data_IF_158508728907
#
_entry.id   IF_158508728907
#
_cell.length_a   1.000
_cell.length_b   1.000
_cell.length_c   1.000
_cell.angle_alpha   90.00
_cell.angle_beta   90.00
_cell.angle_gamma   90.00
#
_symmetry.space_group_name_H-M   'P 1'
#
loop_
_entity.id
_entity.type
_entity.pdbx_description
1 polymer ?
#
# COMPACT_ATOMS: atom_id res chain seq x y z
N UNK A 1 14.79 -1.01 -12.05
CA UNK A 1 16.05 -1.52 -12.75
C UNK A 1 15.61 -3.12 -13.35
N UNK A 2 16.18 -3.19 -14.56
CA UNK A 2 15.01 -4.29 -15.56
C UNK A 2 15.32 -5.55 -15.55
N UNK A 3 14.44 -6.56 -16.23
CA UNK A 3 14.45 -7.75 -17.27
C UNK A 3 15.01 -8.78 -16.07
N UNK A 4 14.12 -9.93 -16.37
CA UNK A 4 14.43 -11.17 -16.03
C UNK A 4 13.78 -12.57 -17.60
N UNK A 5 14.36 -12.95 -18.13
CA UNK A 5 14.35 -13.82 -19.34
C UNK A 5 13.63 -15.02 -18.57
N UNK A 6 12.78 -15.56 -19.36
CA UNK A 6 12.00 -17.13 -19.08
C UNK A 6 12.35 -17.97 -19.83
N UNK A 7 13.50 -18.60 -19.72
CA UNK A 7 13.32 -19.88 -20.45
C UNK A 7 14.37 -20.93 -19.55
N UNK A 8 13.99 -21.26 -18.79
CA UNK A 8 14.91 -22.22 -17.55
C UNK A 8 13.38 -22.98 -16.87
N UNK A 9 12.50 -23.38 -17.58
CA UNK A 9 11.68 -24.23 -16.90
C UNK A 9 11.20 -25.25 -18.00
N UNK A 10 11.68 -26.95 -18.08
CA UNK A 10 11.74 -27.23 -19.27
C UNK A 10 10.66 -28.17 -19.45
N UNK A 11 9.53 -27.66 -20.17
CA UNK A 11 8.67 -28.31 -20.37
C UNK A 11 8.60 -29.33 -22.02
N UNK A 12 8.43 -30.28 -21.78
CA UNK A 12 8.50 -31.52 -23.04
C UNK A 12 6.85 -30.66 -24.28
N UNK A 13 7.50 -30.43 -25.20
CA UNK A 13 6.75 -29.84 -26.55
C UNK A 13 5.90 -31.09 -26.65
N UNK A 14 4.58 -31.02 -26.93
CA UNK A 14 3.85 -31.82 -27.30
C UNK A 14 3.89 -31.66 -28.68
N UNK A 15 4.47 -32.82 -29.38
CA UNK A 15 4.54 -32.80 -30.80
C UNK A 15 3.09 -33.44 -31.42
N UNK A 16 1.43 -33.05 -31.76
CA UNK A 16 0.99 -33.17 -32.01
C UNK A 16 0.09 -32.01 -32.69
N UNK A 17 0.42 -31.70 -33.75
CA UNK A 17 -0.43 -30.55 -34.18
C UNK A 17 -1.84 -30.69 -34.86
N UNK A 18 -2.56 -30.58 -33.94
CA UNK A 18 -3.99 -31.12 -33.94
C UNK A 18 -4.86 -29.41 -34.93
N UNK A 19 -5.03 -30.16 -36.12
CA UNK A 19 -5.43 -28.97 -36.90
C UNK A 19 -6.64 -28.79 -36.41
N UNK A 20 -7.31 -27.37 -36.14
CA UNK A 20 -8.33 -27.18 -35.50
C UNK A 20 -9.06 -26.76 -36.76
N UNK A 21 -10.30 -27.08 -36.55
CA UNK A 21 -11.45 -27.19 -37.33
C UNK A 21 -11.25 -25.65 -37.65
N UNK A 22 -11.76 -24.83 -39.24
CA UNK A 22 -12.15 -23.34 -39.50
C UNK A 22 -12.66 -23.14 -38.47
N UNK A 23 -13.70 -23.55 -38.01
CA UNK A 23 -14.70 -23.25 -36.96
C UNK A 23 -14.29 -23.23 -35.44
N UNK A 24 -13.42 -23.72 -35.45
CA UNK A 24 -12.73 -23.54 -33.75
C UNK A 24 -11.60 -22.20 -33.58
N UNK A 25 -11.30 -22.17 -34.78
CA UNK A 25 -10.44 -20.47 -35.12
C UNK A 25 -11.21 -19.99 -34.85
N UNK A 26 -12.31 -19.85 -35.55
CA UNK A 26 -13.13 -18.54 -35.39
C UNK A 26 -13.98 -18.35 -33.94
N UNK A 27 -14.13 -19.69 -33.55
CA UNK A 27 -14.39 -19.31 -31.90
C UNK A 27 -13.53 -18.57 -30.95
N UNK A 28 -12.11 -19.60 -31.24
CA UNK A 28 -10.85 -18.93 -30.54
C UNK A 28 -10.51 -17.34 -30.85
N UNK A 29 -10.58 -17.04 -32.00
CA UNK A 29 -10.17 -15.67 -32.39
C UNK A 29 -11.82 -14.77 -31.55
N UNK A 30 -12.63 -14.75 -31.47
CA UNK A 30 -13.80 -14.61 -30.93
C UNK A 30 -13.57 -14.39 -29.16
N UNK A 31 -13.32 -15.22 -29.18
CA UNK A 31 -13.05 -15.48 -27.90
C UNK A 31 -12.04 -14.43 -27.51
N UNK A 32 -10.58 -14.37 -27.58
CA UNK A 32 -9.94 -13.59 -27.67
C UNK A 32 -10.22 -12.39 -27.70
N UNK A 33 -10.33 -11.71 -28.90
CA UNK A 33 -11.27 -10.13 -29.25
C UNK A 33 -12.34 -9.69 -27.85
N UNK A 34 -12.95 -10.99 -27.44
CA UNK A 34 -13.68 -10.61 -26.26
C UNK A 34 -12.82 -10.56 -24.59
N UNK A 35 -11.91 -11.51 -24.80
CA UNK A 35 -11.06 -11.42 -23.61
C UNK A 35 -10.33 -9.99 -23.87
N UNK A 36 -9.63 -9.73 -25.03
CA UNK A 36 -8.86 -7.90 -25.31
C UNK A 36 -10.20 -7.01 -24.66
N UNK A 37 -10.91 -7.03 -25.02
CA UNK A 37 -12.25 -5.57 -24.81
C UNK A 37 -12.60 -5.97 -22.97
N UNK A 38 -12.67 -7.17 -22.25
CA UNK A 38 -12.75 -7.17 -21.25
C UNK A 38 -11.25 -6.54 -20.19
N UNK A 39 -10.00 -6.73 -21.13
CA UNK A 39 -8.75 -6.28 -20.57
C UNK A 39 -8.83 -4.38 -20.81
N UNK A 40 -9.32 -4.21 -22.05
CA UNK A 40 -9.16 -2.85 -22.14
C UNK A 40 -10.04 -2.10 -20.93
N UNK A 41 -11.31 -2.74 -21.05
CA UNK A 41 -12.18 -2.03 -19.93
C UNK A 41 -11.87 -2.02 -18.93
N UNK A 42 -11.35 -2.84 -18.18
CA UNK A 42 -10.37 -2.91 -16.94
C UNK A 42 -9.84 -2.41 -16.72
N UNK A 43 -8.99 -2.35 -17.96
CA UNK A 43 -7.90 -0.76 -17.92
C UNK A 43 -8.20 0.80 -17.88
N UNK A 44 -9.51 0.90 -18.50
CA UNK A 44 -10.30 1.63 -18.75
C UNK A 44 -10.14 1.89 -17.44
N UNK A 45 -11.21 1.46 -16.17
CA UNK A 45 -11.97 1.70 -15.38
C UNK A 45 -11.30 1.96 -14.06
N UNK A 46 -9.88 1.31 -14.64
CA UNK A 46 -9.15 1.56 -13.72
C UNK A 46 -8.46 2.76 -13.86
N UNK A 47 -7.87 3.64 -15.36
CA UNK A 47 -7.65 4.80 -15.65
C UNK A 47 -8.62 6.23 -14.94
N UNK A 48 -9.79 5.55 -15.31
CA UNK A 48 -10.95 6.79 -14.71
C UNK A 48 -10.67 6.49 -12.95
N UNK A 49 -10.31 5.49 -12.33
CA UNK A 49 -10.30 5.48 -11.10
C UNK A 49 -9.21 6.60 -10.24
N UNK A 50 -8.08 6.33 -11.31
CA UNK A 50 -6.89 6.89 -11.34
C UNK A 50 -7.39 8.53 -10.93
N UNK A 51 -7.92 9.18 -12.40
CA UNK A 51 -8.03 10.20 -12.49
C UNK A 51 -8.85 10.85 -11.21
N UNK A 52 -9.92 10.01 -10.71
CA UNK A 52 -10.58 10.36 -9.79
C UNK A 52 -9.82 10.38 -8.26
N UNK A 53 -8.95 9.63 -8.29
CA UNK A 53 -8.02 9.57 -6.93
C UNK A 53 -7.09 10.51 -6.85
N UNK A 54 -6.48 10.98 -7.76
CA UNK A 54 -5.28 12.26 -7.85
C UNK A 54 -6.45 13.38 -8.34
N UNK A 55 -7.56 13.59 -8.68
CA UNK A 55 -8.42 14.62 -8.33
C UNK A 55 -8.83 14.39 -6.68
N UNK A 56 -9.14 14.09 -6.03
CA UNK A 56 -9.31 13.80 -4.57
C UNK A 56 -8.62 14.00 -4.02
N UNK A 57 -7.08 13.43 -4.08
CA UNK A 57 -6.11 13.40 -2.92
C UNK A 57 -5.86 15.29 -3.53
N UNK A 58 -5.83 15.59 -4.84
CA UNK A 58 -5.39 17.31 -4.58
C UNK A 58 -6.91 17.95 -3.76
N UNK A 59 -8.07 17.71 -4.37
CA UNK A 59 -9.20 18.11 -3.37
C UNK A 59 -9.11 18.01 -1.47
N UNK A 60 -8.89 16.93 -1.40
CA UNK A 60 -8.42 16.75 -0.31
C UNK A 60 -7.47 17.52 0.82
N UNK A 61 -6.41 17.82 -0.70
CA UNK A 61 -5.37 18.85 0.65
C UNK A 61 -5.85 19.96 0.17
N UNK A 62 -6.85 20.31 -0.29
CA UNK A 62 -7.31 21.62 -0.28
C UNK A 62 -8.76 21.93 0.93
N UNK A 63 -9.36 20.57 1.34
CA UNK A 63 -10.44 20.75 1.93
C UNK A 63 -10.17 19.76 3.22
N UNK A 64 -9.06 20.06 3.88
CA UNK A 64 -8.65 19.55 5.04
C UNK A 64 -9.64 20.86 5.94
N UNK A 65 -10.51 20.98 6.00
CA UNK A 65 -11.05 21.54 7.04
C UNK A 65 -12.58 21.19 7.43
N UNK A 66 -12.77 20.08 8.43
CA UNK A 66 -14.48 20.09 9.08
C UNK A 66 -15.06 18.56 8.15
N UNK A 67 -14.95 17.59 9.05
CA UNK A 67 -16.07 16.25 9.09
C UNK A 67 -15.61 16.08 10.99
N UNK A 68 -16.31 16.68 11.52
CA UNK A 68 -16.90 16.87 12.96
C UNK A 68 -17.78 15.83 12.98
N UNK A 69 -18.08 14.53 13.84
CA UNK A 69 -18.22 14.82 15.37
C UNK A 69 -17.26 13.78 16.36
N UNK A 70 -16.90 14.72 17.60
CA UNK A 70 -17.71 14.83 19.10
C UNK A 70 -16.04 14.73 19.60
N UNK A 71 -14.79 15.06 19.25
CA UNK A 71 -13.06 14.99 19.38
C UNK A 71 -12.85 15.77 18.81
N UNK A 72 -11.82 16.75 18.52
CA UNK A 72 -10.88 17.41 17.39
C UNK A 72 -9.83 16.01 17.24
N UNK A 73 -9.82 15.59 15.80
CA UNK A 73 -8.93 14.34 15.95
C UNK A 73 -7.76 14.50 16.44
N UNK A 74 -7.31 13.59 16.58
CA UNK A 74 -5.97 13.56 18.02
C UNK A 74 -4.84 13.89 16.54
N UNK A 75 -4.71 13.61 15.21
CA UNK A 75 -3.65 13.53 14.22
C UNK A 75 -4.04 14.73 13.23
N UNK A 76 -3.04 14.98 12.35
CA UNK A 76 -3.31 16.13 11.57
C UNK A 76 -2.28 15.32 10.42
N UNK A 77 -2.39 15.62 8.69
CA UNK A 77 -1.52 15.68 8.05
C UNK A 77 -1.07 16.69 7.61
N UNK A 78 0.45 16.42 7.34
CA UNK A 78 0.91 17.09 7.06
C UNK A 78 2.63 17.31 6.28
N UNK A 79 3.18 18.27 5.59
CA UNK A 79 4.55 17.51 4.88
C UNK A 79 5.24 17.35 6.04
N UNK A 80 5.94 16.04 5.89
CA UNK A 80 7.23 15.62 6.54
C UNK A 80 8.76 15.91 5.91
N UNK A 81 9.35 15.85 6.95
CA UNK A 81 11.14 15.58 6.39
C UNK A 81 11.43 14.73 6.22
N UNK A 82 10.37 13.39 6.81
CA UNK A 82 11.68 12.14 6.11
C UNK A 82 10.81 11.78 4.60
N UNK A 83 9.93 12.16 4.61
CA UNK A 83 8.84 11.10 3.30
C UNK A 83 7.44 11.86 3.00
N UNK A 84 7.27 12.86 1.39
CA UNK A 84 6.06 13.11 1.11
C UNK A 84 5.48 13.95 2.48
N UNK A 85 4.44 13.24 2.75
CA UNK A 85 3.42 13.74 4.18
C UNK A 85 3.72 12.48 5.08
N UNK A 86 3.49 13.40 6.38
CA UNK A 86 3.56 12.86 7.60
C UNK A 86 2.35 12.98 8.51
N UNK A 87 1.93 12.35 9.21
CA UNK A 87 1.16 12.14 10.40
C UNK A 87 1.30 13.21 11.58
N UNK A 88 1.06 13.91 12.24
CA UNK A 88 1.56 14.86 13.34
C UNK A 88 0.50 14.47 14.07
N UNK A 89 0.83 14.98 15.80
CA UNK A 89 -0.21 14.85 16.47
C UNK A 89 -0.73 16.51 16.61
N UNK A 90 -2.43 16.75 16.72
CA UNK A 90 -2.79 17.23 17.10
C UNK A 90 -2.97 18.41 18.20
N UNK A 91 -2.99 17.63 19.36
CA UNK A 91 -2.65 17.23 20.89
C UNK A 91 -1.60 16.46 21.86
N UNK A 92 -1.73 17.15 22.66
CA UNK A 92 -0.85 16.30 23.24
C UNK A 92 -1.46 14.46 23.39
N UNK A 93 -0.55 13.52 22.86
CA UNK A 93 -1.04 12.32 23.06
C UNK A 93 -0.42 11.22 24.27
N UNK A 94 -0.55 10.45 25.06
CA UNK A 94 -0.59 9.92 26.13
C UNK A 94 0.50 8.57 25.68
N UNK A 95 1.50 8.07 26.18
CA UNK A 95 1.69 6.95 26.28
C UNK A 95 0.48 6.09 26.52
N UNK A 96 0.46 4.63 25.29
CA UNK A 96 -0.60 4.21 25.41
C UNK A 96 -2.04 4.51 24.72
N UNK A 97 -1.88 5.51 24.73
CA UNK A 97 -3.36 5.79 23.65
C UNK A 97 -3.26 5.60 22.32
N UNK A 98 -4.90 5.36 22.38
CA UNK A 98 -4.92 5.16 20.83
C UNK A 98 -4.70 6.44 20.37
N UNK A 99 -4.05 6.35 18.80
CA UNK A 99 -3.55 7.61 18.10
C UNK A 99 -4.53 7.37 17.15
N UNK A 100 -4.78 6.11 15.87
CA UNK A 100 -5.84 6.12 14.77
C UNK A 100 -5.88 4.90 14.65
N UNK A 101 -6.89 4.87 13.84
CA UNK A 101 -6.96 3.52 13.20
C UNK A 101 -6.30 3.37 11.98
N UNK A 102 -5.99 2.06 11.51
CA UNK A 102 -4.95 2.13 10.32
C UNK A 102 -6.71 1.87 9.29
N UNK A 103 -7.35 2.52 8.54
CA UNK A 103 -8.33 2.12 7.90
C UNK A 103 -8.04 2.24 6.27
N UNK A 104 -8.52 0.78 5.45
CA UNK A 104 -8.75 0.84 4.15
C UNK A 104 -9.34 -0.58 3.46
N UNK A 105 -9.26 -0.81 2.82
CA UNK A 105 -10.10 -2.14 2.29
C UNK A 105 -9.34 -3.30 2.35
N UNK A 106 -10.01 -3.85 3.33
CA UNK A 106 -9.63 -5.29 3.36
C UNK A 106 -9.53 -6.24 2.09
N UNK A 107 -8.64 -6.52 2.06
CA UNK A 107 -7.98 -7.69 0.42
C UNK A 107 -7.64 -8.80 1.08
N UNK A 108 -7.75 -9.75 0.33
CA UNK A 108 -7.01 -11.60 0.76
C UNK A 108 -5.58 -11.27 0.43
N UNK A 109 -5.03 -11.91 1.21
CA UNK A 109 -3.40 -11.81 1.38
C UNK A 109 -2.67 -12.66 -0.08
N UNK A 110 -3.22 -13.14 -0.22
CA UNK A 110 -3.31 -14.18 -1.83
C UNK A 110 -3.59 -12.96 -2.45
N UNK A 111 -4.16 -11.97 -2.62
CA UNK A 111 -4.45 -11.66 -3.81
C UNK A 111 -3.57 -10.31 -3.76
N UNK A 112 -2.84 -9.86 -2.78
CA UNK A 112 -1.83 -8.79 -2.88
C UNK A 112 -0.68 -8.55 -3.46
N UNK A 113 0.01 -9.34 -4.21
CA UNK A 113 0.90 -9.17 -5.17
C UNK A 113 0.35 -9.23 -6.37
N UNK A 114 -0.74 -9.95 -6.51
CA UNK A 114 -1.57 -9.16 -7.99
C UNK A 114 -1.93 -7.73 -7.61
N UNK A 115 -2.67 -7.27 -6.98
CA UNK A 115 -3.34 -6.33 -6.54
C UNK A 115 -1.64 -4.71 -6.54
N UNK A 116 -0.77 -5.51 -6.13
CA UNK A 116 0.25 -4.58 -5.77
C UNK A 116 1.02 -4.02 -7.20
N UNK A 117 1.20 -5.35 -7.71
CA UNK A 117 1.82 -5.52 -9.38
C UNK A 117 0.82 -4.59 -9.91
N UNK A 118 -0.35 -4.55 -9.92
CA UNK A 118 -1.05 -3.82 -10.58
C UNK A 118 -1.36 -2.59 -10.68
N UNK A 119 -0.81 -2.13 -9.46
CA UNK A 119 -0.90 -0.66 -8.84
C UNK A 119 0.66 0.10 -9.66
N UNK A 120 1.66 -0.59 -9.41
CA UNK A 120 3.05 -0.64 -10.33
C UNK A 120 2.53 -0.47 -11.99
N UNK A 121 2.17 -1.47 -12.41
CA UNK A 121 1.99 -1.19 -13.83
C UNK A 121 1.47 -0.21 -14.27
N UNK A 122 0.18 0.72 -13.36
CA UNK A 122 -0.39 1.52 -13.51
C UNK A 122 0.33 2.06 -13.35
N UNK A 123 1.54 2.64 -13.09
CA UNK A 123 1.85 4.11 -12.74
C UNK A 123 2.06 4.65 -11.19
N UNK A 124 1.53 3.75 -9.98
CA UNK A 124 1.42 4.48 -8.99
C UNK A 124 2.70 4.23 -8.42
N UNK A 125 3.07 5.20 -7.88
CA UNK A 125 4.46 5.19 -7.55
C UNK A 125 4.52 4.64 -5.92
N UNK A 126 3.22 4.97 -4.92
CA UNK A 126 3.13 4.78 -3.77
C UNK A 126 2.14 3.44 -3.40
N UNK A 127 1.95 2.36 -3.11
CA UNK A 127 1.23 1.02 -2.18
C UNK A 127 1.18 1.59 -0.69
N UNK A 128 -0.11 1.56 -0.08
CA UNK A 128 -0.60 1.74 1.31
C UNK A 128 -0.72 0.35 1.73
N UNK A 129 -0.20 -0.90 1.90
CA UNK A 129 -0.98 -2.16 2.26
C UNK A 129 0.01 -2.46 3.45
N UNK A 130 -0.87 -2.67 4.35
CA UNK A 130 -0.65 -2.95 5.63
C UNK A 130 -1.24 -4.62 5.79
N UNK A 131 -0.06 -5.38 6.19
CA UNK A 131 0.20 -6.36 6.26
C UNK A 131 -0.35 -7.15 7.64
N UNK A 132 -1.66 -7.58 8.07
CA UNK A 132 -2.34 -8.05 9.56
C UNK A 132 -1.70 -9.25 10.18
N UNK A 133 -0.41 -9.11 10.13
CA UNK A 133 0.81 -10.09 10.81
C UNK A 133 -0.04 -11.78 9.96
N UNK A 134 -0.68 -12.69 11.02
CA UNK A 134 -0.25 -14.17 10.93
C UNK A 134 -2.39 -14.12 10.01
N UNK A 135 -2.64 -13.10 10.02
CA UNK A 135 -4.04 -13.05 9.17
C UNK A 135 -4.66 -13.66 7.75
N UNK A 136 -4.76 -13.85 7.06
CA UNK A 136 -5.22 -14.08 5.53
C UNK A 136 -5.43 -13.00 4.84
N UNK A 137 -5.73 -11.41 5.50
CA UNK A 137 -6.02 -10.22 4.85
C UNK A 137 -4.92 -9.47 4.93
N UNK A 138 -5.09 -8.18 4.35
CA UNK A 138 -4.01 -7.12 4.04
C UNK A 138 -4.93 -6.22 3.97
N UNK A 139 -5.07 -5.07 4.70
CA UNK A 139 -5.57 -3.72 4.92
C UNK A 139 -4.89 -3.01 3.55
N UNK A 140 -5.40 -2.55 2.70
CA UNK A 140 -5.47 -1.51 1.69
C UNK A 140 -5.88 -0.23 1.52
N UNK A 141 -5.17 0.65 1.70
CA UNK A 141 -5.46 1.91 1.90
C UNK A 141 -4.50 2.94 1.22
N UNK A 142 -4.49 1.92 -0.10
CA UNK A 142 -4.41 3.16 -1.20
C UNK A 142 -5.23 3.93 -1.84
N UNK A 143 -6.39 3.79 -1.96
CA UNK A 143 -7.30 4.18 -2.32
C UNK A 143 -7.62 4.87 -1.98
N UNK A 144 -8.80 4.45 -0.27
CA UNK A 144 -9.42 4.12 0.23
C UNK A 144 -9.28 3.66 1.91
N UNK A 145 -8.94 5.09 2.97
CA UNK A 145 -8.39 4.97 4.17
C UNK A 145 -8.35 6.40 4.85
N UNK A 146 -7.73 6.53 5.61
CA UNK A 146 -7.51 7.47 6.76
C UNK A 146 -6.46 8.09 6.78
N UNK A 147 -5.82 9.27 7.66
CA UNK A 147 -4.71 9.81 7.71
C UNK A 147 -3.54 8.88 8.19
N UNK A 148 -3.70 7.83 8.33
CA UNK A 148 -2.80 6.84 9.37
C UNK A 148 -1.89 5.79 8.09
N UNK A 149 -2.00 6.50 7.11
CA UNK A 149 -1.57 5.78 5.84
C UNK A 149 -0.43 6.55 5.45
N UNK A 150 -0.47 7.90 6.59
CA UNK A 150 0.76 8.65 6.12
C UNK A 150 1.80 8.85 7.42
N UNK A 151 1.50 8.17 8.19
CA UNK A 151 2.74 7.82 9.14
C UNK A 151 3.91 7.05 8.95
N UNK A 152 4.96 7.49 8.54
CA UNK A 152 6.24 7.39 8.42
C UNK A 152 6.55 6.60 9.10
N UNK A 153 7.95 5.63 8.25
CA UNK A 153 9.19 4.38 8.96
C UNK A 153 9.77 5.20 10.02
N UNK A 154 9.52 4.80 11.29
CA UNK A 154 11.79 5.53 11.70
C UNK A 154 12.36 4.18 12.28
N UNK A 155 13.55 4.23 12.31
CA UNK A 155 14.01 3.80 13.29
C UNK A 155 14.25 3.59 14.77
N UNK A 156 13.96 4.85 15.10
CA UNK A 156 13.49 5.49 16.21
C UNK A 156 12.15 5.72 16.26
N UNK A 157 11.22 4.57 16.75
CA UNK A 157 9.24 4.61 16.39
C UNK A 157 8.99 5.63 17.79
N UNK A 158 8.12 6.61 17.71
CA UNK A 158 7.39 6.57 18.79
C UNK A 158 5.93 6.54 18.77
N UNK A 159 5.72 5.22 17.91
CA UNK A 159 4.58 4.57 17.99
C UNK A 159 4.88 3.01 17.38
N UNK A 160 3.51 2.30 17.83
CA UNK A 160 3.64 1.15 16.97
C UNK A 160 2.23 0.58 16.77
N UNK A 161 2.18 -0.23 15.50
CA UNK A 161 0.97 -0.80 15.18
C UNK A 161 0.63 -2.20 16.38
N UNK A 162 -1.06 -2.02 16.44
CA UNK A 162 -1.56 -3.30 17.30
C UNK A 162 -2.98 -3.67 16.35
N UNK A 163 -3.08 -5.02 16.29
CA UNK A 163 -4.60 -5.94 15.82
C UNK A 163 -4.81 -5.44 17.35
N UNK A 164 -6.42 -5.20 17.21
CA UNK A 164 -7.36 -5.35 18.40
C UNK A 164 -8.82 -5.66 17.59
N UNK A 165 -8.73 -6.89 17.29
CA UNK A 165 -9.93 -7.68 16.98
C UNK A 165 -9.46 -7.69 15.56
N UNK A 166 -10.40 -7.60 14.65
CA UNK A 166 -9.95 -7.12 13.13
C UNK A 166 -9.40 -5.90 12.67
N UNK A 167 -9.34 -4.54 13.24
CA UNK A 167 -8.71 -3.70 12.95
C UNK A 167 -7.30 -3.31 13.35
N UNK A 168 -6.57 -2.44 13.06
CA UNK A 168 -5.04 -1.79 13.07
C UNK A 168 -5.27 -1.07 13.82
N UNK A 169 -4.73 -0.19 14.64
CA UNK A 169 -4.73 0.83 15.53
C UNK A 169 -2.99 1.04 15.78
N UNK A 170 -2.58 2.18 15.44
CA UNK A 170 -1.41 3.00 16.28
C UNK A 170 -1.28 3.55 17.27
N UNK A 171 -0.44 3.42 18.56
CA UNK A 171 -0.65 3.22 20.10
C UNK A 171 0.60 3.50 19.97
N UNK A 172 0.85 4.66 20.86
CA UNK A 172 1.69 5.35 21.11
C UNK A 172 2.50 4.79 22.24
N UNK A 173 3.90 4.67 21.99
CA UNK A 173 4.95 4.45 22.95
C UNK A 173 5.18 4.68 24.05
N UNK A 174 5.31 5.90 23.64
CA UNK A 174 5.73 7.69 24.25
C UNK A 174 4.67 8.32 24.57
N UNK A 175 4.70 9.46 25.31
CA UNK A 175 4.02 11.31 24.94
C UNK A 175 4.53 11.42 24.05
N UNK A 176 3.56 12.22 23.00
CA UNK A 176 4.35 12.46 21.55
C UNK A 176 3.59 14.15 21.92
N UNK A 177 4.31 14.91 21.53
CA UNK A 177 3.48 16.25 21.63
C UNK A 177 3.20 17.26 20.77
N UNK A 178 2.36 18.15 20.84
CA UNK A 178 1.44 18.59 19.87
C UNK A 178 2.97 18.96 18.73
N UNK A 179 2.20 18.75 17.36
CA UNK A 179 3.31 19.11 16.44
C UNK A 179 4.39 17.85 15.83
N UNK A 180 4.69 16.92 17.35
CA UNK A 180 5.15 15.81 16.68
C UNK A 180 4.94 14.72 15.32
N UNK A 181 5.63 14.72 14.54
CA UNK A 181 5.39 13.67 13.70
C UNK A 181 5.49 12.09 14.43
N UNK A 182 4.38 11.22 14.25
CA UNK A 182 3.95 9.91 14.76
C UNK A 182 4.30 9.13 13.54
N UNK A 183 5.32 8.52 14.06
CA UNK A 183 6.44 7.54 13.16
C UNK A 183 6.27 6.06 13.94
N UNK A 184 6.28 5.33 12.94
CA UNK A 184 6.32 3.58 13.64
C UNK A 184 7.16 2.91 12.84
N UNK A 185 7.66 2.06 13.17
CA UNK A 185 8.54 0.64 12.40
C UNK A 185 7.55 0.05 11.63
N UNK A 186 7.70 0.05 10.33
CA UNK A 186 6.91 -0.88 9.65
C UNK A 186 7.01 -2.39 9.39
N UNK A 187 8.09 -2.77 10.24
CA UNK A 187 8.64 -4.18 9.77
C UNK A 187 8.68 -4.29 8.95
N UNK A 188 9.35 -4.08 7.89
CA UNK A 188 8.87 -4.42 6.68
C UNK A 188 9.92 -6.11 6.55
N UNK A 189 9.72 -7.08 6.01
CA UNK A 189 10.09 -8.62 6.05
C UNK A 189 11.61 -8.03 4.79
N UNK A 190 12.76 -8.48 4.96
CA UNK A 190 13.82 -8.72 4.39
C UNK A 190 12.83 -9.83 2.79
N UNK A 191 12.88 -9.33 1.62
CA UNK A 191 12.57 -10.00 0.52
C UNK A 191 14.02 -10.77 -0.08
N UNK A 192 14.39 -11.85 -0.50
CA UNK A 192 15.27 -12.04 -0.98
C UNK A 192 15.59 -12.21 -2.51
N UNK A 193 16.79 -11.78 -2.94
CA UNK A 193 16.82 -11.37 -4.68
C UNK A 193 16.30 -9.69 -5.09
N UNK A 194 15.68 -8.90 -3.62
CA UNK A 194 15.20 -8.05 -4.13
C UNK A 194 15.70 -7.04 -3.68
N UNK A 195 16.14 -5.22 -4.44
CA UNK A 195 17.02 -4.73 -3.55
C UNK A 195 15.97 -4.25 -1.90
N UNK A 196 17.33 -3.94 -1.02
CA UNK A 196 16.76 -3.16 -0.26
C UNK A 196 16.04 -1.56 -0.07
N UNK A 197 14.78 -1.49 0.56
CA UNK A 197 14.46 -0.37 0.75
C UNK A 197 15.05 0.79 1.80
N UNK A 198 15.80 1.66 0.83
CA UNK A 198 16.46 2.63 1.85
C UNK A 198 15.67 3.54 2.88
N UNK A 199 16.15 3.82 4.01
CA UNK A 199 15.46 4.15 5.28
C UNK A 199 16.44 5.71 5.41
N UNK A 200 14.98 7.03 4.97
CA UNK A 200 15.64 8.01 5.28
C UNK A 200 14.63 8.73 6.65
N UNK A 201 14.81 7.94 7.32
CA UNK A 201 14.16 8.78 9.25
C UNK A 201 14.82 10.06 9.95
N UNK A 202 15.94 9.98 9.55
CA UNK A 202 17.20 11.24 9.88
C UNK A 202 17.57 10.80 11.18
N UNK A 203 17.13 9.99 12.14
CA UNK A 203 17.21 9.62 13.56
C UNK A 203 18.98 9.00 13.79
N UNK A 204 20.05 9.23 14.85
CA UNK A 204 20.91 8.77 15.58
C UNK A 204 21.33 7.43 15.13
N UNK A 205 20.06 6.29 15.51
CA UNK A 205 20.22 5.01 15.14
C UNK A 205 19.33 4.06 14.34
N UNK A 206 19.19 5.36 12.66
CA UNK A 206 18.63 4.48 11.88
C UNK A 206 19.60 3.44 11.30
N UNK A 207 19.05 2.42 10.66
CA UNK A 207 19.75 1.13 10.41
C UNK A 207 20.09 1.26 8.64
N UNK A 208 19.51 2.59 8.49
CA UNK A 208 20.11 3.01 6.81
C UNK A 208 18.94 2.05 6.19
N UNK A 209 18.59 1.04 6.04
CA UNK A 209 17.13 1.09 5.33
C UNK A 209 15.99 0.52 6.39
N UNK A 210 14.96 0.09 5.76
CA UNK A 210 13.69 -0.03 6.38
C UNK A 210 13.18 -1.34 6.75
N UNK A 211 14.36 -2.26 6.24
CA UNK A 211 14.29 -3.94 7.15
C UNK A 211 14.72 -3.75 8.42
N UNK A 212 14.68 -4.70 9.11
CA UNK A 212 15.17 -4.43 10.39
C UNK A 212 16.71 -5.76 10.74
N UNK A 213 17.06 -5.73 9.25
CA UNK A 213 18.03 -6.82 9.07
C UNK A 213 19.57 -6.16 9.23
N UNK A 214 20.40 -6.35 10.06
CA UNK A 214 21.77 -5.73 10.18
C UNK A 214 23.09 -6.34 9.20
#
# INVERSE_FOLDING_TARGET
MQFFNLEEIGFKTPTQTTVLTPEVEEQNFKLNMSLQTIRDLNAKKLRDCQKLIVSREKKQSHNIQVIHYAQKPSTIVQRSSIHGFGLFASKLIKQGEQIIEYQGQKIDSLLNDLVENTYQQNGFESTYMFRMGNTPHVIDATFIGNGARFANHSCSPNATSKLIGSKVFLIALQNIDIGEEIVYNYNMRRIDGLPRVACYCGFDNCNGYMDNVK
#
